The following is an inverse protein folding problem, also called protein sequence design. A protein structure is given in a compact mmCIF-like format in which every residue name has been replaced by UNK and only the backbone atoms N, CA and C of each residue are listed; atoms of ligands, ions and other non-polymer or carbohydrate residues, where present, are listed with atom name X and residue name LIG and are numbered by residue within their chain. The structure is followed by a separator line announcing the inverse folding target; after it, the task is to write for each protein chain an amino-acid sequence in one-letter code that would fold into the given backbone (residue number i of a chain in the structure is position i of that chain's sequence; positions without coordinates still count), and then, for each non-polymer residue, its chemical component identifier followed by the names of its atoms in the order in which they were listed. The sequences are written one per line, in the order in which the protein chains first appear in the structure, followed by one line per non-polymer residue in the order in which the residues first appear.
data_IF_879390190886
#
_entry.id   IF_879390190886
#
_cell.length_a   1.000
_cell.length_b   1.000
_cell.length_c   1.000
_cell.angle_alpha   90.00
_cell.angle_beta   90.00
_cell.angle_gamma   90.00
#
_symmetry.space_group_name_H-M   'P 1'
#
loop_
_entity.id
_entity.type
_entity.pdbx_description
1 polymer ?
#
# COMPACT_ATOMS: atom_id res chain seq x y z
N UNK A 1 -61.10 7.76 21.47
CA UNK A 1 -60.45 7.98 19.93
C UNK A 1 -59.25 8.44 19.83
N UNK A 2 -58.33 8.74 20.79
CA UNK A 2 -57.16 9.64 20.82
C UNK A 2 -55.66 7.90 20.56
N UNK A 3 -55.97 7.39 20.93
CA UNK A 3 -54.76 5.72 20.88
C UNK A 3 -54.55 5.36 19.44
N UNK A 4 -55.73 5.54 18.16
CA UNK A 4 -55.36 4.91 17.35
C UNK A 4 -54.95 6.17 15.98
N UNK A 5 -54.92 7.20 16.67
CA UNK A 5 -53.99 8.75 15.55
C UNK A 5 -52.81 8.14 16.12
N UNK A 6 -52.34 8.34 17.46
CA UNK A 6 -50.82 7.89 17.85
C UNK A 6 -49.84 6.86 17.41
N UNK A 7 -50.75 5.96 17.10
CA UNK A 7 -50.15 4.53 16.40
C UNK A 7 -49.94 4.78 15.10
N UNK A 8 -50.71 5.43 14.31
CA UNK A 8 -50.91 5.76 12.74
C UNK A 8 -49.80 6.58 12.52
N UNK A 9 -49.71 7.76 13.66
CA UNK A 9 -48.56 8.70 13.87
C UNK A 9 -46.90 8.12 13.72
N UNK A 10 -47.03 7.10 14.61
CA UNK A 10 -45.66 6.37 14.70
C UNK A 10 -45.19 5.51 13.95
N UNK A 11 -46.49 5.00 13.18
CA UNK A 11 -45.97 4.10 12.02
C UNK A 11 -45.51 4.92 10.69
N UNK A 12 -46.18 6.22 10.01
CA UNK A 12 -45.69 6.87 8.95
C UNK A 12 -44.46 7.20 9.61
N UNK A 13 -43.46 7.84 10.09
CA UNK A 13 -42.33 8.26 11.10
C UNK A 13 -41.41 7.08 10.37
N UNK A 14 -41.08 5.94 11.17
CA UNK A 14 -40.99 4.69 11.21
C UNK A 14 -40.85 4.30 9.36
N UNK A 15 -41.85 4.44 8.21
CA UNK A 15 -41.21 4.26 7.03
C UNK A 15 -41.01 5.82 6.29
N UNK A 16 -41.23 6.89 6.56
CA UNK A 16 -40.05 7.86 6.22
C UNK A 16 -38.65 7.74 6.37
N UNK A 17 -38.79 7.46 7.57
CA UNK A 17 -36.99 7.07 8.10
C UNK A 17 -35.91 6.08 7.24
N UNK A 18 -37.02 4.90 7.04
CA UNK A 18 -35.95 3.20 6.65
C UNK A 18 -36.27 4.20 4.83
N UNK A 19 -37.13 4.64 4.24
CA UNK A 19 -37.64 5.29 2.75
C UNK A 19 -36.11 6.38 2.65
N UNK A 20 -35.36 7.04 3.43
CA UNK A 20 -34.95 7.94 3.34
C UNK A 20 -33.41 7.38 3.65
N UNK A 21 -33.23 6.45 4.43
CA UNK A 21 -32.35 5.30 4.47
C UNK A 21 -31.75 5.05 3.26
N UNK A 22 -32.78 4.14 2.94
CA UNK A 22 -32.61 3.47 1.77
C UNK A 22 -32.52 4.37 0.06
N UNK A 23 -32.97 5.60 -0.02
CA UNK A 23 -32.48 6.55 -0.51
C UNK A 23 -31.32 7.02 -0.54
N UNK A 24 -30.56 7.24 0.58
CA UNK A 24 -29.21 7.85 0.94
C UNK A 24 -28.60 6.86 0.29
N UNK A 25 -28.74 5.18 0.71
CA UNK A 25 -27.83 4.41 0.62
C UNK A 25 -27.65 3.40 -1.12
N UNK A 26 -28.99 4.25 -1.67
CA UNK A 26 -29.18 4.14 -3.41
C UNK A 26 -28.25 5.39 -3.94
N UNK A 27 -28.47 6.72 -3.68
CA UNK A 27 -27.85 7.55 -3.72
C UNK A 27 -26.54 7.62 -3.48
N UNK A 28 -25.55 7.04 -3.10
CA UNK A 28 -24.78 6.80 -2.49
C UNK A 28 -24.00 5.63 -3.15
N UNK A 29 -24.70 4.88 -3.65
CA UNK A 29 -23.86 3.60 -4.67
C UNK A 29 -23.93 4.06 -5.97
N UNK A 30 -24.99 5.03 -6.33
CA UNK A 30 -25.50 5.12 -7.40
C UNK A 30 -24.35 6.57 -7.43
N UNK A 31 -23.90 7.20 -6.82
CA UNK A 31 -22.88 8.40 -6.94
C UNK A 31 -21.47 7.87 -6.67
N UNK A 32 -21.00 6.69 -6.43
CA UNK A 32 -20.07 5.23 -6.31
C UNK A 32 -19.76 5.05 -7.62
N UNK A 33 -20.62 4.12 -8.28
CA UNK A 33 -20.81 3.72 -9.40
C UNK A 33 -20.78 4.96 -10.97
N UNK A 34 -20.85 6.22 -10.52
CA UNK A 34 -20.99 7.18 -11.58
C UNK A 34 -19.63 7.63 -11.47
N UNK A 35 -18.70 7.66 -10.09
CA UNK A 35 -17.26 8.12 -10.04
C UNK A 35 -16.56 7.21 -10.47
N UNK A 36 -16.76 5.92 -10.19
CA UNK A 36 -15.62 4.71 -10.94
C UNK A 36 -16.14 5.18 -12.35
N UNK A 37 -17.53 5.45 -12.84
CA UNK A 37 -17.11 5.56 -14.54
C UNK A 37 -16.87 7.10 -14.92
N UNK A 38 -16.51 7.73 -14.29
CA UNK A 38 -15.48 8.81 -14.39
C UNK A 38 -13.83 8.26 -14.66
N UNK A 39 -13.73 7.90 -13.32
CA UNK A 39 -12.07 7.43 -13.81
C UNK A 39 -11.51 6.21 -14.94
N UNK A 40 -13.21 5.64 -15.18
CA UNK A 40 -12.96 4.74 -16.84
C UNK A 40 -12.82 6.01 -18.18
N UNK A 41 -12.85 7.18 -17.53
CA UNK A 41 -12.99 8.32 -18.47
C UNK A 41 -11.76 9.16 -18.71
N UNK A 42 -10.55 8.87 -17.77
CA UNK A 42 -9.34 9.49 -17.97
C UNK A 42 -8.14 8.32 -18.52
N UNK A 43 -8.76 8.37 -20.23
CA UNK A 43 -8.20 7.50 -21.06
C UNK A 43 -6.36 8.46 -21.14
N UNK A 44 -5.29 7.82 -20.29
CA UNK A 44 -4.09 8.17 -19.93
C UNK A 44 -3.12 6.94 -19.88
N UNK A 45 -3.55 5.87 -20.14
CA UNK A 45 -2.72 4.69 -20.15
C UNK A 45 -3.25 3.93 -18.29
N UNK A 46 -3.84 4.29 -17.79
CA UNK A 46 -4.37 4.42 -16.40
C UNK A 46 -5.02 2.89 -16.44
N UNK A 47 -5.69 2.94 -17.30
CA UNK A 47 -6.83 1.41 -17.44
C UNK A 47 -6.16 -0.10 -17.59
N UNK A 48 -4.92 0.33 -18.42
CA UNK A 48 -4.60 -0.91 -18.32
C UNK A 48 -3.81 -1.71 -17.18
N UNK A 49 -3.40 -0.57 -16.13
CA UNK A 49 -3.06 -0.28 -14.63
C UNK A 49 -3.80 -1.02 -13.88
N UNK A 50 -4.82 -0.92 -14.07
CA UNK A 50 -6.29 -0.88 -13.01
C UNK A 50 -6.42 -2.63 -12.86
N UNK A 51 -6.42 -3.36 -12.06
CA UNK A 51 -6.49 -4.66 -11.56
C UNK A 51 -7.72 -3.99 -10.49
N UNK A 52 -9.12 -4.80 -10.92
CA UNK A 52 -10.11 -4.38 -10.09
C UNK A 52 -9.91 -3.07 -9.28
N UNK A 53 -9.65 -3.07 -8.18
CA UNK A 53 -9.28 -1.61 -7.20
C UNK A 53 -7.83 -1.42 -7.02
N UNK A 54 -7.28 -2.24 -7.80
CA UNK A 54 -5.70 -2.19 -7.37
C UNK A 54 -5.22 -1.23 -8.63
N UNK A 55 -4.64 -0.11 -8.60
CA UNK A 55 -3.95 0.70 -9.48
C UNK A 55 -2.52 0.73 -8.98
N UNK A 56 -1.59 0.17 -10.55
CA UNK A 56 -0.05 0.58 -10.63
C UNK A 56 -0.10 2.03 -11.07
N UNK A 57 1.00 2.39 -10.22
CA UNK A 57 1.38 3.74 -10.71
C UNK A 57 2.44 3.75 -11.05
N UNK A 58 3.67 3.86 -11.79
CA UNK A 58 4.27 4.00 -12.84
C UNK A 58 5.90 5.25 -12.39
N UNK A 59 6.35 4.82 -11.25
CA UNK A 59 7.51 5.50 -10.47
C UNK A 59 8.90 4.95 -11.08
N UNK A 60 9.63 5.82 -11.51
CA UNK A 60 11.32 6.25 -11.63
C UNK A 60 11.84 5.69 -10.65
N UNK A 61 12.16 4.25 -10.24
CA UNK A 61 12.75 4.04 -9.24
C UNK A 61 14.65 3.44 -9.71
N UNK A 62 15.11 3.60 -9.07
CA UNK A 62 16.49 3.29 -9.46
C UNK A 62 16.73 1.71 -9.42
N UNK A 63 17.39 0.85 -10.31
CA UNK A 63 17.86 -0.63 -10.52
C UNK A 63 18.32 -1.07 -9.68
N UNK A 64 18.78 -1.96 -9.66
CA UNK A 64 19.85 -2.20 -9.13
C UNK A 64 20.51 -3.74 -9.87
N UNK A 65 21.28 -4.14 -9.75
CA UNK A 65 21.59 -5.44 -10.26
C UNK A 65 21.55 -6.34 -9.71
N UNK A 66 21.98 -6.35 -8.15
CA UNK A 66 22.44 -7.03 -7.19
C UNK A 66 22.62 -6.68 -5.85
N UNK A 67 22.37 -7.85 -4.82
CA UNK A 67 22.66 -6.75 -3.37
C UNK A 67 23.58 -5.95 -2.89
N UNK A 68 25.19 -6.37 -3.55
CA UNK A 68 26.10 -5.33 -2.94
C UNK A 68 25.52 -3.89 -3.37
N UNK A 69 24.94 -3.77 -5.21
CA UNK A 69 24.45 -2.34 -5.26
C UNK A 69 23.28 -1.76 -4.35
N UNK A 70 22.67 -2.48 -4.01
CA UNK A 70 21.42 -2.04 -3.42
C UNK A 70 22.28 -1.59 -1.86
N UNK A 71 23.17 -2.21 -0.79
CA UNK A 71 23.52 -2.05 -0.31
C UNK A 71 24.55 -0.70 0.33
N UNK A 72 24.86 -0.96 -1.04
CA UNK A 72 25.66 0.98 -1.25
C UNK A 72 24.36 2.03 -1.12
N UNK A 73 23.25 1.48 -1.26
CA UNK A 73 22.50 3.18 -0.85
C UNK A 73 21.62 2.75 0.25
N UNK A 74 22.21 1.95 1.06
CA UNK A 74 21.38 1.35 2.44
C UNK A 74 21.91 2.23 3.71
N UNK A 75 21.61 2.26 4.53
CA UNK A 75 22.22 2.76 5.81
C UNK A 75 21.98 2.08 6.96
N UNK A 76 21.01 1.75 6.82
CA UNK A 76 20.26 0.62 8.58
C UNK A 76 19.99 -0.94 7.71
N UNK A 77 20.48 -1.98 8.55
CA UNK A 77 19.63 -3.08 8.13
C UNK A 77 19.09 -3.93 9.57
N UNK A 78 18.07 -3.72 9.17
CA UNK A 78 17.12 -4.70 10.43
C UNK A 78 16.04 -5.51 10.70
N UNK A 79 15.98 -5.98 11.33
CA UNK A 79 14.71 -7.27 11.85
C UNK A 79 13.38 -6.10 12.18
N UNK A 80 12.46 -5.80 11.39
CA UNK A 80 11.64 -5.18 12.15
C UNK A 80 9.81 -5.76 12.01
N UNK A 81 9.22 -5.67 13.11
CA UNK A 81 8.18 -5.69 12.86
C UNK A 81 6.88 -4.36 12.78
N UNK A 82 6.09 -5.01 11.67
CA UNK A 82 5.12 -4.01 11.19
C UNK A 82 3.70 -3.58 12.50
N UNK A 83 4.12 -2.58 13.13
CA UNK A 83 2.75 -2.85 14.60
C UNK A 83 1.53 -2.11 14.41
N UNK A 84 1.68 -1.27 13.47
CA UNK A 84 0.08 -0.20 12.98
C UNK A 84 0.60 0.69 11.75
N UNK A 85 -0.45 1.72 11.53
CA UNK A 85 -0.53 2.23 10.38
C UNK A 85 -1.12 3.54 10.29
N UNK A 86 -0.80 4.27 10.08
CA UNK A 86 -1.56 5.75 9.55
C UNK A 86 -2.69 6.15 8.90
N UNK A 87 -3.51 6.54 8.66
CA UNK A 87 -4.51 6.74 7.57
C UNK A 87 -3.77 7.40 6.12
N UNK A 88 -4.08 6.78 4.64
CA UNK A 88 -3.14 6.68 3.73
C UNK A 88 -3.12 8.63 3.81
N UNK A 89 -2.54 8.76 3.24
CA UNK A 89 -1.99 10.70 2.52
C UNK A 89 -1.97 10.57 1.44
N UNK A 90 -3.23 11.37 1.02
CA UNK A 90 -3.45 11.02 -0.84
C UNK A 90 -3.30 12.93 -1.10
N UNK A 91 -2.72 13.34 -1.42
CA UNK A 91 -2.71 14.82 -2.59
C UNK A 91 -3.19 15.06 -3.92
N UNK A 92 -4.34 15.78 -4.08
CA UNK A 92 -4.30 15.86 -5.64
C UNK A 92 -3.87 17.40 -5.91
N UNK A 93 -3.69 17.37 -6.84
CA UNK A 93 -3.33 18.22 -7.53
C UNK A 93 -4.32 19.14 -8.43
N UNK A 94 -3.55 19.83 -9.86
CA UNK A 94 -4.66 20.35 -10.77
C UNK A 94 -5.33 18.97 -11.20
N UNK A 95 -6.81 19.39 -11.77
CA UNK A 95 -7.05 18.69 -12.66
C UNK A 95 -7.71 16.83 -11.98
N UNK A 96 -7.10 16.89 -10.40
CA UNK A 96 -7.90 15.85 -9.67
C UNK A 96 -6.25 14.31 -10.06
N UNK A 97 -5.72 15.11 -10.38
CA UNK A 97 -4.64 14.07 -10.69
C UNK A 97 -3.94 14.17 -9.11
N UNK A 98 -3.35 12.82 -9.25
CA UNK A 98 -2.63 12.62 -7.54
C UNK A 98 -1.20 13.11 -7.87
N UNK A 99 -1.16 14.23 -6.54
CA UNK A 99 0.71 14.87 -6.70
C UNK A 99 1.35 13.66 -5.59
N UNK A 100 1.33 13.64 -4.70
CA UNK A 100 1.31 12.91 -3.52
C UNK A 100 0.06 11.43 -3.21
N UNK A 101 0.46 10.38 -3.12
CA UNK A 101 0.13 9.72 -2.73
C UNK A 101 0.87 8.32 -1.40
N UNK A 102 1.05 8.27 -0.19
CA UNK A 102 1.99 7.12 0.53
C UNK A 102 1.00 6.77 1.59
N UNK A 103 1.60 5.74 3.08
CA UNK A 103 0.79 5.13 4.08
C UNK A 103 2.49 5.70 4.75
N UNK A 104 1.73 5.61 6.16
CA UNK A 104 3.15 5.47 6.70
C UNK A 104 2.80 4.38 7.97
N UNK A 105 3.89 3.90 8.32
CA UNK A 105 3.84 2.61 8.76
C UNK A 105 4.63 3.25 10.30
N UNK A 106 4.14 2.21 11.50
CA UNK A 106 5.11 2.07 12.69
C UNK A 106 5.73 0.69 12.15
N UNK A 107 7.12 0.58 12.92
CA UNK A 107 7.71 -0.92 13.35
C UNK A 107 8.51 -0.47 14.44
N UNK A 108 8.43 -2.19 14.79
CA UNK A 108 9.58 -1.96 16.06
C UNK A 108 10.43 -3.08 15.78
N UNK A 109 11.93 -2.57 16.01
CA UNK A 109 12.82 -3.14 15.60
C UNK A 109 13.37 -4.41 16.68
N UNK A 110 13.52 -5.26 16.05
CA UNK A 110 13.69 -6.37 16.75
C UNK A 110 15.00 -6.94 17.14
N UNK A 111 15.61 -6.52 15.89
CA UNK A 111 17.30 -6.78 15.80
C UNK A 111 17.82 -5.42 14.88
N UNK A 112 19.01 -4.99 15.10
CA UNK A 112 19.85 -4.27 13.98
C UNK A 112 21.22 -4.94 13.51
N UNK A 113 21.18 -5.30 12.71
CA UNK A 113 22.50 -5.73 11.91
C UNK A 113 23.63 -5.01 10.89
N UNK A 114 23.06 -3.88 10.68
CA UNK A 114 23.94 -2.98 10.24
C UNK A 114 23.53 -1.40 10.43
N UNK A 115 24.35 -0.49 10.71
CA UNK A 115 23.52 0.52 11.32
C UNK A 115 23.56 0.95 12.66
N UNK A 116 24.03 3.03 13.09
CA UNK A 116 23.72 2.42 14.15
C UNK A 116 22.50 3.83 14.58
N UNK A 117 22.12 4.09 13.65
CA UNK A 117 20.57 5.32 14.20
C UNK A 117 19.50 4.64 14.73
N UNK A 118 19.28 3.29 14.70
CA UNK A 118 18.43 2.61 15.39
C UNK A 118 18.97 1.30 15.98
N UNK A 119 18.16 0.81 17.38
CA UNK A 119 18.39 -0.09 18.42
C UNK A 119 17.74 -0.79 17.93
N UNK A 120 18.02 -2.27 18.64
CA UNK A 120 17.10 -3.20 19.51
C UNK A 120 16.02 -2.56 20.12
N UNK A 121 14.50 -2.37 20.00
CA UNK A 121 13.56 -2.45 20.81
C UNK A 121 12.95 -0.55 20.25
N UNK A 122 13.75 0.17 19.58
CA UNK A 122 13.41 1.11 19.63
C UNK A 122 12.02 0.88 18.19
N UNK A 123 11.03 1.62 18.23
CA UNK A 123 10.25 2.38 17.17
C UNK A 123 10.60 3.06 16.50
N UNK A 124 10.53 3.20 14.75
CA UNK A 124 10.12 4.01 13.85
C UNK A 124 9.29 4.30 12.67
N UNK A 125 9.16 5.36 12.36
CA UNK A 125 7.94 5.16 11.08
C UNK A 125 8.70 5.53 9.94
N UNK A 126 8.36 4.24 9.38
CA UNK A 126 8.35 4.47 7.30
C UNK A 126 7.65 4.47 6.49
N UNK A 127 7.85 5.29 5.23
CA UNK A 127 6.88 5.41 4.19
C UNK A 127 6.64 4.81 3.71
N UNK A 128 5.57 3.95 2.97
CA UNK A 128 5.00 2.73 2.28
C UNK A 128 4.33 3.49 1.03
N UNK A 129 5.02 3.23 -0.30
CA UNK A 129 4.04 3.51 -1.48
C UNK A 129 3.27 2.87 -2.11
N UNK A 130 2.49 3.02 -1.25
CA UNK A 130 0.71 2.76 -1.27
C UNK A 130 0.06 2.90 -0.73
N UNK A 131 -1.37 3.74 -1.41
CA UNK A 131 -2.11 4.60 -0.15
C UNK A 131 -3.67 4.13 -0.46
N UNK A 132 -4.90 3.66 0.00
CA UNK A 132 -5.81 3.65 0.20
C UNK A 132 -6.73 4.84 -0.14
N UNK A 133 -7.64 5.02 -1.70
CA UNK A 133 -8.27 6.10 -1.66
C UNK A 133 -10.19 5.75 -1.83
N UNK A 134 -10.33 6.08 -0.19
CA UNK A 134 -11.55 5.71 0.07
C UNK A 134 -12.80 6.90 -1.06
N UNK A 135 -12.12 7.75 -1.69
CA UNK A 135 -13.28 8.55 -2.88
C UNK A 135 -13.26 7.60 -3.91
N UNK A 136 -12.17 7.16 -4.35
CA UNK A 136 -12.29 6.51 -5.50
C UNK A 136 -12.65 5.01 -5.35
N UNK A 137 -12.34 4.20 -3.83
CA UNK A 137 -12.27 2.75 -3.69
C UNK A 137 -11.36 2.27 -4.92
N UNK A 138 -10.50 2.60 -4.85
CA UNK A 138 -8.90 2.25 -5.47
C UNK A 138 -7.68 2.34 -4.62
N UNK A 139 -6.80 0.90 -4.59
CA UNK A 139 -5.55 1.36 -3.87
C UNK A 139 -4.49 1.38 -4.82
N UNK A 140 -3.53 2.86 -4.34
CA UNK A 140 -2.15 2.91 -5.75
C UNK A 140 -1.36 2.31 -4.73
N UNK A 141 -0.21 1.87 -5.63
CA UNK A 141 0.65 1.18 -5.80
C UNK A 141 1.80 1.65 -6.50
N UNK A 142 2.22 2.41 -6.10
CA UNK A 142 3.26 3.35 -6.67
C UNK A 142 5.19 3.20 -6.77
N UNK A 143 5.63 2.24 -8.06
CA UNK A 143 6.49 1.73 -8.43
C UNK A 143 5.89 0.34 -8.04
N UNK A 144 4.59 0.27 -7.98
CA UNK A 144 3.80 -1.35 -7.81
C UNK A 144 4.39 -1.93 -6.44
N UNK A 145 4.62 -0.89 -5.60
CA UNK A 145 4.83 -1.08 -4.03
C UNK A 145 3.61 -2.01 -3.01
N UNK A 146 4.27 -3.61 -2.60
CA UNK A 146 3.41 -3.80 -2.15
C UNK A 146 3.43 -3.59 -0.66
N UNK A 147 2.15 -3.18 0.43
CA UNK A 147 2.27 -2.57 1.46
C UNK A 147 2.71 -3.90 2.62
N UNK A 148 3.53 -3.91 3.20
CA UNK A 148 3.75 -4.79 4.45
C UNK A 148 2.73 -5.08 5.34
N UNK A 149 2.35 -6.26 5.57
CA UNK A 149 2.05 -7.09 6.42
C UNK A 149 2.24 -6.46 8.21
N UNK A 150 0.98 -5.73 8.65
CA UNK A 150 1.05 -6.12 9.69
C UNK A 150 1.17 -7.50 10.73
N UNK A 151 2.23 -7.08 12.10
CA UNK A 151 2.16 -8.36 12.96
C UNK A 151 3.63 -8.91 12.52
N UNK A 152 4.17 -9.33 11.38
CA UNK A 152 4.80 -10.22 10.38
C UNK A 152 5.97 -9.32 10.59
N UNK A 153 7.46 -9.88 10.68
CA UNK A 153 9.12 -9.94 10.92
C UNK A 153 9.72 -9.66 9.44
N UNK A 154 9.94 -8.44 9.22
CA UNK A 154 10.47 -8.23 7.79
C UNK A 154 12.21 -8.07 7.97
N UNK A 155 12.82 -8.21 7.32
CA UNK A 155 14.22 -7.62 7.06
C UNK A 155 14.38 -6.51 6.44
N UNK A 156 14.47 -5.22 6.85
CA UNK A 156 14.53 -3.72 6.06
C UNK A 156 15.86 -3.26 5.64
N UNK A 157 16.38 -3.07 4.59
CA UNK A 157 17.34 -2.33 3.98
C UNK A 157 16.99 -1.00 3.58
N UNK A 158 17.07 0.08 4.84
CA UNK A 158 16.41 1.00 5.08
C UNK A 158 18.11 2.54 5.01
N UNK A 159 16.98 3.50 4.22
CA UNK A 159 17.68 4.90 4.38
C UNK A 159 17.00 5.98 5.08
N UNK A 160 17.71 6.60 5.44
CA UNK A 160 16.43 7.72 5.80
C UNK A 160 16.26 8.88 4.32
N UNK A 161 14.98 9.03 4.83
CA UNK A 161 14.58 10.14 4.09
C UNK A 161 15.05 11.70 3.96
N UNK A 162 16.02 12.23 2.86
CA UNK A 162 16.48 13.49 2.72
C UNK A 162 15.84 14.49 3.30
N UNK A 163 14.37 14.46 3.11
CA UNK A 163 13.57 15.66 3.20
C UNK A 163 12.68 15.63 4.82
N UNK A 164 12.55 14.57 4.72
CA UNK A 164 11.55 13.79 5.87
C UNK A 164 11.77 13.09 7.27
N UNK A 165 11.18 12.98 8.41
CA UNK A 165 11.77 12.58 9.53
C UNK A 165 11.67 11.25 9.68
N UNK A 166 11.09 10.50 8.70
CA UNK A 166 10.71 8.83 8.53
C UNK A 166 12.05 8.26 7.55
N UNK A 167 12.26 6.89 7.73
CA UNK A 167 12.89 5.68 6.75
C UNK A 167 12.16 5.22 5.83
N UNK A 168 13.13 5.07 4.74
CA UNK A 168 12.28 4.39 3.74
C UNK A 168 12.68 3.28 3.08
N UNK A 169 12.23 2.07 2.42
CA UNK A 169 12.77 1.00 2.01
C UNK A 169 14.20 1.68 0.75
N UNK A 170 15.34 1.00 0.68
CA UNK A 170 15.78 0.95 0.26
C UNK A 170 15.89 0.67 -1.60
N UNK A 171 15.25 0.85 -2.44
CA UNK A 171 15.04 0.10 -3.40
C UNK A 171 13.78 -0.28 -3.53
N UNK A 172 12.97 0.61 -2.68
CA UNK A 172 11.44 0.13 -3.02
C UNK A 172 11.27 -1.79 -2.48
N UNK A 173 10.66 -2.31 -3.68
CA UNK A 173 10.80 -3.92 -3.06
C UNK A 173 11.77 -4.49 -3.01
N UNK A 174 12.92 -4.88 -3.46
CA UNK A 174 13.81 -5.32 -3.57
C UNK A 174 14.63 -5.51 -1.45
N UNK A 175 14.86 -4.34 -0.93
CA UNK A 175 14.71 -3.78 0.04
C UNK A 175 14.24 -4.27 1.28
N UNK A 176 12.89 -4.52 1.50
CA UNK A 176 11.89 -5.59 1.90
C UNK A 176 11.92 -7.43 1.72
N UNK A 177 12.02 -7.80 3.20
CA UNK A 177 12.05 -9.53 2.67
C UNK A 177 11.18 -9.54 3.85
N UNK A 178 9.95 -10.18 3.71
CA UNK A 178 9.11 -10.85 4.61
C UNK A 178 9.52 -12.50 5.02
N UNK A 179 9.81 -12.30 6.71
CA UNK A 179 10.46 -13.15 7.10
C UNK A 179 10.00 -14.97 7.35
N UNK A 180 8.38 -14.35 7.31
CA UNK A 180 6.96 -15.20 7.71
C UNK A 180 6.69 -15.79 6.38
N UNK A 181 7.02 -15.85 5.17
CA UNK A 181 6.80 -16.39 3.93
C UNK A 181 7.73 -16.09 2.87
N UNK A 182 8.11 -17.48 2.18
CA UNK A 182 8.94 -18.08 1.23
C UNK A 182 8.37 -17.63 -0.14
N UNK A 183 7.20 -16.72 -0.29
CA UNK A 183 6.54 -15.72 -1.34
C UNK A 183 6.88 -14.63 -1.97
N UNK A 184 7.07 -14.41 -2.90
CA UNK A 184 7.65 -12.95 -3.72
C UNK A 184 6.36 -12.37 -3.18
N UNK A 185 7.29 -10.71 -3.50
CA UNK A 185 6.61 -9.46 -2.63
C UNK A 185 5.91 -8.86 -3.69
N UNK A 186 5.71 -9.54 -4.74
CA UNK A 186 5.23 -8.65 -6.16
C UNK A 186 3.71 -8.69 -5.81
N UNK A 187 2.64 -7.57 -6.07
CA UNK A 187 1.31 -7.71 -6.02
C UNK A 187 0.47 -8.78 -6.30
N UNK A 188 -0.33 -9.28 -5.50
CA UNK A 188 -1.47 -10.83 -5.56
C UNK A 188 -1.68 -10.02 -6.77
N UNK A 189 -2.61 -9.78 -6.89
CA UNK A 189 -3.42 -9.48 -8.42
C UNK A 189 -2.49 -9.53 -9.80
N UNK A 190 -1.14 -9.18 -9.61
CA UNK A 190 -0.40 -9.14 -11.09
C UNK A 190 -0.18 -10.54 -11.19
N UNK A 191 0.17 -11.44 -10.25
CA UNK A 191 0.67 -12.79 -10.48
C UNK A 191 -0.59 -13.74 -11.36
N UNK A 192 -1.84 -13.23 -10.46
CA UNK A 192 -2.87 -13.80 -11.20
C UNK A 192 -3.86 -13.41 -12.48
N UNK A 193 -2.94 -12.12 -12.96
CA UNK A 193 -3.04 -11.43 -14.55
C UNK A 193 -2.46 -12.25 -15.07
N UNK A 194 -3.06 -12.26 -16.58
CA UNK A 194 -2.27 -12.66 -17.91
C UNK A 194 -2.52 -11.65 -19.52
N UNK A 195 -2.67 -9.95 -18.66
CA UNK A 195 -2.28 -9.52 -19.52
C UNK A 195 -0.57 -8.85 -19.79
N UNK A 196 -0.48 -8.12 -21.19
CA UNK A 196 0.60 -7.48 -21.07
C UNK A 196 1.31 -7.05 -20.36
N UNK A 197 0.71 -6.34 -19.67
CA UNK A 197 1.71 -5.25 -18.74
C UNK A 197 1.92 -6.56 -17.39
N UNK A 198 0.89 -7.10 -16.82
CA UNK A 198 0.90 -8.07 -16.07
C UNK A 198 2.43 -8.59 -16.19
N UNK A 199 2.33 -9.30 -17.39
CA UNK A 199 3.68 -9.88 -17.94
C UNK A 199 5.20 -8.79 -17.98
N UNK A 200 4.95 -7.73 -18.50
CA UNK A 200 5.88 -6.89 -18.43
C UNK A 200 6.69 -6.71 -16.73
N UNK A 201 5.40 -6.40 -16.05
CA UNK A 201 5.93 -6.06 -14.68
C UNK A 201 6.31 -7.30 -13.56
N UNK A 202 5.69 -8.51 -13.86
CA UNK A 202 6.44 -10.11 -13.43
C UNK A 202 7.83 -10.20 -13.77
N UNK A 203 8.51 -9.96 -15.20
CA UNK A 203 9.62 -9.79 -15.52
C UNK A 203 10.51 -8.59 -15.33
N UNK A 204 9.77 -7.33 -14.45
CA UNK A 204 10.65 -6.67 -14.01
C UNK A 204 10.72 -7.21 -12.27
N UNK A 205 9.87 -7.65 -11.97
CA UNK A 205 10.27 -7.99 -10.65
C UNK A 205 11.22 -9.52 -10.29
N UNK A 206 11.27 -10.07 -11.32
CA UNK A 206 12.07 -10.98 -11.12
C UNK A 206 13.54 -10.66 -11.14
N UNK A 207 14.20 -9.48 -10.85
CA UNK A 207 15.85 -9.02 -10.70
C UNK A 207 15.14 -8.52 -9.12
N UNK A 208 13.93 -8.12 -8.98
CA UNK A 208 13.95 -7.65 -7.53
C UNK A 208 13.54 -9.04 -6.58
N UNK A 209 13.57 -10.43 -7.03
CA UNK A 209 13.34 -11.60 -6.55
C UNK A 209 14.52 -11.73 -6.44
N UNK A 210 15.60 -11.73 -7.16
CA UNK A 210 17.21 -12.31 -7.18
C UNK A 210 17.65 -11.27 -6.40
N UNK A 211 17.51 -10.41 -5.28
CA UNK A 211 18.27 -9.21 -4.82
C UNK A 211 17.01 -9.73 -3.34
N UNK A 212 15.98 -9.74 -3.30
CA UNK A 212 16.15 -10.53 -2.12
C UNK A 212 16.33 -11.62 -1.96
N UNK A 213 16.19 -12.77 -2.46
CA UNK A 213 16.61 -13.89 -2.04
C UNK A 213 18.29 -14.13 -1.71
N UNK A 214 19.24 -12.68 -2.43
CA UNK A 214 20.37 -12.83 -1.87
C UNK A 214 20.27 -12.06 -0.54
N UNK A 215 19.57 -11.26 -0.21
CA UNK A 215 19.24 -10.51 1.02
C UNK A 215 19.07 -11.41 1.95
N UNK A 216 17.97 -12.39 1.87
CA UNK A 216 17.37 -13.32 2.78
C UNK A 216 18.88 -14.41 3.50
N UNK A 217 19.47 -14.62 2.00
CA UNK A 217 20.75 -16.00 2.10
C UNK A 217 21.67 -15.54 3.26
N UNK A 218 21.83 -13.71 2.84
CA UNK A 218 22.97 -13.17 3.44
C UNK A 218 22.79 -12.77 5.01
N UNK A 219 21.46 -12.66 5.44
CA UNK A 219 21.27 -12.13 6.73
C UNK A 219 19.68 -13.10 7.23
N UNK A 220 19.34 -14.26 6.70
CA UNK A 220 18.89 -15.30 7.88
C UNK A 220 20.00 -15.68 8.43
N UNK A 221 21.14 -15.72 8.28
CA UNK A 221 22.58 -16.25 9.52
C UNK A 221 22.24 -15.21 11.10
N UNK A 222 21.30 -13.84 11.09
CA UNK A 222 21.44 -13.08 12.48
C UNK A 222 19.99 -13.38 12.89
N UNK A 223 19.22 -14.33 12.64
CA UNK A 223 17.72 -14.96 12.70
C UNK A 223 17.83 -15.47 13.77
N UNK A 224 18.46 -16.08 14.50
CA UNK A 224 18.74 -16.36 16.06
C UNK A 224 18.15 -15.94 17.03
#
# INVERSE_FOLDING_TARGET
MKVKKIIFSLAIMSCLTIAAYTMYEIFSFDKLGQRTAEIYNLDNGMKDHLFNKDLLIDAKMPAYKDLEELEKTTEMIVIAKKISEEAPTILYGQENRIDIAYTLSHFKVSKVISGDQLKSGNEFTMLENQAYDERQDVTYHIGGYQMIKEGRDYLLLLRKSETDPWYIVAGVNPGKVDLNSDKTDYPEFVRNANTPIAKQIKSEYQDDEKIREEARNEYLKYIE
#
